data_IF_690757495443
#
_entry.id   IF_690757495443
#
_cell.length_a   1.000
_cell.length_b   1.000
_cell.length_c   1.000
_cell.angle_alpha   90.00
_cell.angle_beta   90.00
_cell.angle_gamma   90.00
#
_symmetry.space_group_name_H-M   'P 1'
#
loop_
_entity.id
_entity.type
_entity.pdbx_description
1 polymer ?
#
# COMPACT_ATOMS: atom_id res chain seq x y z
N UNK A 1 26.83 10.63 -5.99
CA UNK A 1 24.64 9.60 -5.77
C UNK A 1 24.46 10.20 -7.11
N UNK A 2 23.77 11.02 -7.80
CA UNK A 2 23.63 11.41 -8.34
C UNK A 2 23.99 11.21 -9.95
N UNK A 3 25.03 11.01 -10.38
CA UNK A 3 26.14 10.87 -11.16
C UNK A 3 26.29 8.93 -11.81
N UNK A 4 25.70 8.61 -10.78
CA UNK A 4 26.19 7.11 -11.18
C UNK A 4 24.52 6.61 -11.16
N UNK A 5 23.19 7.03 -10.67
CA UNK A 5 21.76 6.28 -11.34
C UNK A 5 21.68 6.69 -12.77
N UNK A 6 22.19 7.95 -13.81
CA UNK A 6 21.87 7.82 -14.58
C UNK A 6 21.91 7.21 -16.02
N UNK A 7 23.10 6.21 -16.00
CA UNK A 7 23.59 5.06 -16.49
C UNK A 7 23.11 3.59 -16.40
N UNK A 8 22.86 3.37 -15.11
CA UNK A 8 22.25 2.28 -14.88
C UNK A 8 20.64 1.60 -15.17
N UNK A 9 20.56 1.00 -16.11
CA UNK A 9 19.10 0.52 -16.35
C UNK A 9 18.17 -0.17 -15.63
N UNK A 10 18.74 0.05 -14.05
CA UNK A 10 17.70 -0.38 -13.36
C UNK A 10 16.72 0.84 -12.92
N UNK A 11 17.65 2.08 -12.99
CA UNK A 11 17.12 2.62 -12.25
C UNK A 11 16.65 3.97 -13.60
N UNK A 12 16.86 3.13 -14.99
CA UNK A 12 15.70 4.19 -15.97
C UNK A 12 13.98 4.31 -15.46
N UNK A 13 13.92 6.30 -15.68
CA UNK A 13 12.72 6.35 -15.31
C UNK A 13 12.56 7.19 -13.62
N UNK A 14 13.59 6.38 -12.89
CA UNK A 14 13.44 6.99 -11.96
C UNK A 14 14.10 8.59 -11.35
N UNK A 15 13.30 9.40 -10.86
CA UNK A 15 13.67 10.68 -10.31
C UNK A 15 13.73 10.45 -8.44
N UNK A 16 15.14 11.39 -7.84
CA UNK A 16 14.70 11.66 -6.84
C UNK A 16 14.62 12.79 -6.17
N UNK A 17 13.21 13.12 -5.71
CA UNK A 17 13.14 14.40 -4.90
C UNK A 17 13.62 14.97 -3.69
N UNK A 18 14.44 15.77 -3.74
CA UNK A 18 14.78 16.10 -2.20
C UNK A 18 13.77 17.22 -1.81
N UNK A 19 13.06 17.42 -0.90
CA UNK A 19 12.43 17.95 0.26
C UNK A 19 13.30 18.98 0.79
N UNK A 20 13.33 20.16 0.96
CA UNK A 20 13.96 21.80 1.74
C UNK A 20 13.44 21.48 3.14
N UNK A 21 12.17 20.46 3.72
CA UNK A 21 11.75 20.43 4.71
C UNK A 21 10.92 18.96 5.00
N UNK A 22 10.83 18.61 6.42
CA UNK A 22 9.99 17.30 6.41
C UNK A 22 8.47 17.78 6.49
N UNK A 23 7.98 16.83 5.20
CA UNK A 23 6.90 17.58 5.01
C UNK A 23 5.78 15.98 5.04
N UNK A 24 6.08 14.96 6.17
CA UNK A 24 5.47 13.79 6.51
C UNK A 24 5.34 13.30 5.19
N UNK A 25 4.75 12.05 5.26
CA UNK A 25 4.07 11.24 4.05
C UNK A 25 3.00 11.91 2.85
N UNK A 26 2.14 12.59 3.86
CA UNK A 26 1.33 13.35 2.76
C UNK A 26 1.61 14.30 1.72
N UNK A 27 2.64 15.02 2.30
CA UNK A 27 3.35 16.37 1.40
C UNK A 27 4.79 15.50 0.56
N UNK A 28 5.21 14.22 0.93
CA UNK A 28 6.05 13.70 0.30
C UNK A 28 5.44 12.90 -1.10
N UNK A 29 4.33 12.29 -0.71
CA UNK A 29 3.32 11.67 -1.87
C UNK A 29 2.39 13.08 -2.28
N UNK A 30 2.20 14.28 -2.46
CA UNK A 30 1.74 15.09 -2.82
C UNK A 30 2.73 15.74 -3.59
N UNK A 31 4.27 16.09 -3.65
CA UNK A 31 4.61 16.45 -4.43
C UNK A 31 5.68 15.36 -5.59
N UNK A 32 5.23 13.79 -5.14
CA UNK A 32 5.26 12.80 -6.03
C UNK A 32 4.31 12.87 -6.96
N UNK A 33 3.18 13.10 -6.56
CA UNK A 33 2.02 12.87 -7.84
C UNK A 33 1.66 13.99 -8.35
N UNK A 34 2.58 15.19 -8.12
CA UNK A 34 2.81 16.40 -9.22
C UNK A 34 3.77 15.57 -10.69
N UNK A 35 4.60 14.38 -10.37
CA UNK A 35 5.31 14.20 -11.16
C UNK A 35 4.66 13.01 -12.18
N UNK A 36 3.94 12.14 -11.52
CA UNK A 36 3.27 11.05 -12.36
C UNK A 36 2.57 11.48 -13.22
N UNK A 37 2.75 10.63 -14.43
CA UNK A 37 1.96 10.67 -15.44
C UNK A 37 0.90 9.86 -16.18
N UNK A 38 1.10 9.13 -15.45
CA UNK A 38 0.27 7.58 -15.30
C UNK A 38 -1.30 7.86 -14.90
N UNK A 39 -2.20 6.69 -15.31
CA UNK A 39 -3.62 7.11 -15.02
C UNK A 39 -3.74 6.60 -13.28
N UNK A 40 -2.70 5.01 -12.88
CA UNK A 40 -2.77 4.80 -11.89
C UNK A 40 -1.25 5.14 -10.83
N UNK A 41 -1.02 4.74 -9.79
CA UNK A 41 -0.18 5.12 -8.67
C UNK A 41 0.14 3.97 -7.83
N UNK A 42 1.08 3.50 -7.90
CA UNK A 42 1.27 2.59 -6.81
C UNK A 42 2.66 3.38 -5.83
N UNK A 43 1.87 3.27 -4.84
CA UNK A 43 2.57 3.96 -3.28
C UNK A 43 3.47 3.38 -2.60
N UNK A 44 4.53 3.10 -2.52
CA UNK A 44 5.21 1.92 -1.36
C UNK A 44 6.34 2.91 -0.99
N UNK A 45 5.89 2.41 0.74
CA UNK A 45 7.16 2.29 2.08
C UNK A 45 8.19 1.53 1.64
N UNK A 46 8.87 1.79 2.06
CA UNK A 46 10.42 1.72 1.98
C UNK A 46 10.53 0.54 3.30
N UNK A 47 9.98 0.42 4.03
CA UNK A 47 9.67 -0.31 5.21
C UNK A 47 8.70 -1.82 5.31
N UNK A 48 7.73 -1.64 4.53
CA UNK A 48 7.06 -3.03 3.87
C UNK A 48 7.40 -3.05 2.58
N UNK A 49 8.61 -4.10 2.23
CA UNK A 49 8.58 -5.14 1.28
C UNK A 49 7.81 -6.06 1.27
N UNK A 50 7.19 -6.36 -0.40
CA UNK A 50 6.71 -6.91 -0.96
C UNK A 50 7.25 -8.98 -0.56
N UNK A 51 7.03 -9.19 -0.40
CA UNK A 51 6.76 -11.18 0.04
C UNK A 51 6.14 -12.21 -0.40
N UNK A 52 5.51 -11.10 -1.32
CA UNK A 52 4.75 -12.46 -2.12
C UNK A 52 4.33 -11.46 -3.68
N UNK A 53 4.36 -12.47 -4.56
CA UNK A 53 3.68 -11.98 -6.28
C UNK A 53 2.07 -11.41 -6.22
N UNK A 54 2.62 -10.05 -6.53
CA UNK A 54 1.12 -9.39 -7.05
C UNK A 54 1.25 -9.70 -8.29
N UNK A 55 -0.15 -10.22 -8.74
CA UNK A 55 -0.17 -9.44 -10.31
C UNK A 55 -1.36 -8.49 -10.74
N UNK A 56 -0.18 -7.48 -10.22
CA UNK A 56 -0.84 -6.23 -10.74
C UNK A 56 -1.48 -5.73 -11.86
N UNK A 57 -1.28 -6.63 -13.34
CA UNK A 57 -1.83 -6.25 -14.49
C UNK A 57 -3.14 -6.36 -14.47
N UNK A 58 -3.51 -7.63 -13.62
CA UNK A 58 -4.83 -7.71 -13.62
C UNK A 58 -5.80 -7.25 -12.25
N UNK A 59 -4.49 -6.88 -11.32
CA UNK A 59 -5.16 -5.23 -10.39
C UNK A 59 -5.59 -4.23 -11.30
N UNK A 60 -4.87 -4.00 -12.20
CA UNK A 60 -5.21 -2.62 -13.13
C UNK A 60 -6.50 -2.45 -13.86
N UNK A 61 -6.77 -4.47 -14.55
CA UNK A 61 -7.34 -4.40 -15.25
C UNK A 61 -8.74 -4.48 -14.82
N UNK A 62 -9.03 -4.73 -13.42
CA UNK A 62 -9.77 -4.79 -12.85
C UNK A 62 -10.01 -3.26 -12.24
N UNK A 63 -9.58 -2.20 -12.17
CA UNK A 63 -9.68 -1.41 -11.79
C UNK A 63 -10.29 -0.56 -12.85
N UNK A 64 -9.57 -0.63 -13.88
CA UNK A 64 -10.17 -0.36 -15.57
C UNK A 64 -11.98 -0.60 -15.83
N UNK A 65 -12.27 -1.83 -15.73
CA UNK A 65 -13.30 -2.12 -16.18
C UNK A 65 -14.55 -1.88 -14.75
N UNK A 66 -13.77 -1.52 -13.35
CA UNK A 66 -15.22 -1.18 -12.31
C UNK A 66 -14.41 0.20 -11.47
N UNK A 67 -15.10 1.05 -11.66
CA UNK A 67 -14.84 2.58 -11.46
C UNK A 67 -14.70 3.02 -10.36
N UNK A 68 -15.55 2.21 -9.51
CA UNK A 68 -15.80 2.23 -8.01
C UNK A 68 -14.76 1.46 -7.23
N UNK A 69 -13.76 0.70 -7.63
CA UNK A 69 -12.08 0.31 -7.68
C UNK A 69 -11.15 1.83 -7.40
N UNK A 70 -11.07 2.32 -6.78
CA UNK A 70 -10.43 3.64 -6.18
C UNK A 70 -9.16 3.26 -5.87
N UNK A 71 -8.52 2.58 -4.33
CA UNK A 71 -7.92 2.39 -3.98
C UNK A 71 -7.88 0.64 -3.92
N UNK A 72 -7.17 -0.17 -3.86
CA UNK A 72 -6.62 -1.62 -3.60
C UNK A 72 -5.30 -1.68 -2.81
N UNK A 73 -5.09 -1.84 -1.53
CA UNK A 73 -3.75 -2.00 -0.67
C UNK A 73 -3.57 -3.62 -0.40
N UNK A 74 -2.16 -3.72 -0.39
CA UNK A 74 -1.68 -5.24 0.03
C UNK A 74 -1.57 -5.52 1.67
N UNK A 75 -2.38 -6.91 1.62
CA UNK A 75 -2.72 -7.04 3.41
C UNK A 75 -0.98 -6.96 4.18
N UNK A 76 -1.06 -6.98 5.38
CA UNK A 76 0.23 -6.83 6.09
C UNK A 76 0.28 -7.73 7.11
N UNK A 77 -1.02 -7.97 7.78
CA UNK A 77 -1.56 -8.40 8.31
C UNK A 77 -1.34 -10.59 8.31
N UNK A 78 -0.99 -11.25 9.30
CA UNK A 78 -1.62 -12.59 9.17
C UNK A 78 -2.11 -13.35 8.84
N UNK A 79 -3.51 -12.64 9.11
CA UNK A 79 -4.91 -12.68 7.61
C UNK A 79 -5.90 -11.53 7.61
N UNK A 80 -5.86 -11.81 6.26
CA UNK A 80 -7.41 -11.01 5.70
C UNK A 80 -8.50 -11.27 6.39
N UNK A 81 -8.24 -11.26 7.96
CA UNK A 81 -9.38 -11.38 8.76
C UNK A 81 -10.32 -9.90 9.46
N UNK A 82 -11.10 -10.06 9.84
CA UNK A 82 -12.24 -8.99 10.21
C UNK A 82 -11.32 -8.33 11.90
N UNK A 83 -10.28 -7.73 11.52
CA UNK A 83 -9.90 -7.22 12.80
C UNK A 83 -9.71 -5.59 12.97
N UNK A 84 -9.62 -4.88 14.02
CA UNK A 84 -10.24 -3.81 14.82
C UNK A 84 -10.12 -2.74 13.94
N UNK A 85 -9.48 -2.93 12.68
CA UNK A 85 -9.34 -1.85 11.41
C UNK A 85 -10.31 -1.95 10.84
N UNK A 86 -10.59 -3.36 10.45
CA UNK A 86 -11.42 -3.80 8.93
C UNK A 86 -12.34 -4.49 9.71
N UNK A 87 -13.08 -3.48 10.42
CA UNK A 87 -14.05 -3.98 11.01
C UNK A 87 -15.70 -4.82 10.24
N UNK A 88 -15.16 -4.19 8.99
CA UNK A 88 -15.92 -4.90 7.53
C UNK A 88 -15.22 -5.45 6.31
N UNK A 89 -15.32 -6.66 6.22
CA UNK A 89 -14.62 -7.22 4.86
C UNK A 89 -15.65 -8.11 4.36
N UNK A 90 -15.96 -7.10 2.88
CA UNK A 90 -16.84 -8.75 2.39
C UNK A 90 -16.20 -8.55 1.06
N UNK A 91 -16.36 -9.73 0.14
CA UNK A 91 -16.06 -10.75 -1.47
C UNK A 91 -17.24 -9.76 -2.16
N UNK A 92 -18.13 -9.40 -1.75
CA UNK A 92 -19.29 -8.60 -2.43
C UNK A 92 -18.94 -7.09 -3.30
N UNK A 93 -17.57 -7.55 -4.11
CA UNK A 93 -17.05 -6.47 -5.19
C UNK A 93 -18.12 -6.19 -6.18
N UNK A 94 -18.92 -5.34 -6.31
CA UNK A 94 -19.24 -5.15 -7.71
C UNK A 94 -18.70 -5.14 -9.11
N UNK A 95 -19.00 -5.92 -9.80
CA UNK A 95 -18.52 -5.26 -11.35
C UNK A 95 -17.55 -6.24 -11.14
N UNK A 96 -16.65 -6.14 -12.84
CA UNK A 96 -15.95 -7.13 -12.95
C UNK A 96 -14.64 -7.00 -12.28
N UNK A 97 -13.91 -8.05 -12.24
CA UNK A 97 -12.90 -8.49 -11.00
C UNK A 97 -11.90 -9.58 -12.26
N UNK A 98 -10.88 -9.65 -12.13
CA UNK A 98 -9.96 -10.40 -12.33
C UNK A 98 -8.69 -10.57 -11.55
N UNK A 99 -8.78 -10.53 -10.18
CA UNK A 99 -8.50 -10.44 -8.88
C UNK A 99 -9.14 -10.64 -7.72
N UNK A 100 -8.57 -11.32 -6.78
CA UNK A 100 -9.97 -11.20 -5.36
C UNK A 100 -9.43 -10.23 -5.05
N UNK A 101 -10.77 -9.77 -4.18
CA UNK A 101 -10.82 -8.23 -3.42
C UNK A 101 -11.50 -8.41 -2.59
N UNK A 102 -11.17 -8.13 -1.22
CA UNK A 102 -11.85 -7.77 -0.15
C UNK A 102 -12.05 -6.43 -0.24
N UNK A 103 -13.57 -5.65 -0.29
CA UNK A 103 -14.12 -4.74 0.47
C UNK A 103 -13.87 -4.19 1.31
N UNK A 104 -13.49 -3.23 2.06
CA UNK A 104 -13.09 -3.02 3.23
C UNK A 104 -13.83 -1.39 3.84
N UNK A 105 -13.36 -1.06 4.79
CA UNK A 105 -14.19 0.28 5.34
C UNK A 105 -12.87 0.93 5.92
N UNK A 106 -11.50 0.26 5.87
CA UNK A 106 -10.57 1.32 6.49
C UNK A 106 -9.70 1.71 5.39
N UNK A 107 -9.11 2.78 5.67
CA UNK A 107 -8.29 3.20 4.53
C UNK A 107 -7.01 2.91 5.24
N UNK A 108 -5.85 3.22 4.26
CA UNK A 108 -4.39 3.13 4.89
C UNK A 108 -3.25 3.01 4.06
N UNK A 109 -2.11 3.63 4.05
CA UNK A 109 -1.51 4.32 3.63
C UNK A 109 -0.05 3.37 3.38
N UNK A 110 -0.08 2.41 3.99
CA UNK A 110 0.28 1.13 3.78
C UNK A 110 0.11 0.92 2.14
N UNK A 111 1.54 -0.21 1.75
CA UNK A 111 1.70 -0.27 0.17
C UNK A 111 0.15 -0.38 -0.53
N UNK A 112 0.23 -0.18 -1.46
CA UNK A 112 -1.24 0.24 -2.34
C UNK A 112 -1.38 0.64 -3.48
N UNK A 113 -1.86 0.06 -4.48
CA UNK A 113 -1.98 0.86 -5.76
C UNK A 113 -3.47 1.56 -5.88
N UNK A 114 -3.34 2.69 -6.33
CA UNK A 114 -4.53 3.64 -6.72
C UNK A 114 -4.86 4.49 -7.52
N UNK A 115 -6.02 4.99 -8.14
CA UNK A 115 -6.26 6.26 -9.10
C UNK A 115 -5.56 7.06 -9.33
N UNK A 116 -4.52 7.83 -9.52
CA UNK A 116 -4.01 8.93 -9.63
C UNK A 116 -5.08 10.19 -9.17
N UNK A 117 -6.39 10.39 -9.95
CA UNK A 117 -7.09 11.10 -9.38
C UNK A 117 -7.64 11.07 -8.57
N UNK A 118 -7.96 10.15 -7.80
CA UNK A 118 -8.24 9.75 -6.34
C UNK A 118 -7.61 10.48 -5.31
N UNK A 119 -6.28 10.11 -5.49
CA UNK A 119 -5.22 11.25 -4.78
C UNK A 119 -5.55 12.53 -4.96
N UNK A 120 -5.31 13.21 -6.19
CA UNK A 120 -5.69 14.42 -6.25
C UNK A 120 -7.08 15.06 -6.22
N UNK A 121 -7.90 14.48 -6.05
CA UNK A 121 -9.34 14.78 -6.06
C UNK A 121 -10.37 14.79 -4.37
N UNK A 122 -9.79 13.31 -3.89
CA UNK A 122 -10.02 13.09 -2.87
C UNK A 122 -9.11 13.11 -1.82
N UNK A 123 -8.08 12.26 -2.01
CA UNK A 123 -7.47 12.19 -0.31
C UNK A 123 -6.38 13.38 -0.13
N UNK A 124 -5.67 14.06 -1.06
CA UNK A 124 -4.89 15.31 -0.79
C UNK A 124 -5.26 16.31 -0.41
N UNK A 125 -6.48 16.90 -0.64
CA UNK A 125 -6.68 18.06 -0.23
C UNK A 125 -7.40 18.46 1.00
N UNK A 126 -7.92 17.25 1.19
CA UNK A 126 -8.12 17.64 2.91
C UNK A 126 -7.02 17.15 3.56
N UNK A 127 -6.49 16.62 3.64
CA UNK A 127 -5.02 16.05 3.98
C UNK A 127 -4.26 17.20 4.10
N UNK A 128 -3.51 17.90 3.14
CA UNK A 128 -3.15 18.75 3.26
C UNK A 128 -3.46 20.21 4.26
N UNK A 129 -4.69 20.43 3.51
CA UNK A 129 -5.67 21.76 3.97
C UNK A 129 -5.28 21.95 5.82
N UNK A 130 -5.57 20.65 6.39
CA UNK A 130 -5.56 20.73 7.85
C UNK A 130 -4.18 19.79 8.39
N UNK A 131 -3.28 19.83 7.61
CA UNK A 131 -1.42 19.93 7.91
C UNK A 131 -1.47 18.33 8.41
N UNK A 132 -1.98 17.06 8.47
CA UNK A 132 -2.22 16.27 9.47
C UNK A 132 -0.72 15.70 8.97
N UNK A 133 -0.24 14.15 9.79
CA UNK A 133 0.97 13.47 9.77
C UNK A 133 1.15 12.10 9.11
N UNK A 134 -0.24 11.59 8.97
CA UNK A 134 -0.56 10.38 7.97
C UNK A 134 -1.64 11.31 7.52
N UNK A 135 -1.68 10.34 6.32
CA UNK A 135 -3.11 10.36 5.42
C UNK A 135 -4.36 9.67 6.46
N UNK A 136 -3.71 8.60 7.10
CA UNK A 136 -5.08 6.91 7.70
C UNK A 136 -5.79 8.16 8.81
N UNK A 137 -5.08 9.58 9.75
CA UNK A 137 -5.77 10.25 10.51
C UNK A 137 -6.81 11.00 9.89
N UNK A 138 -6.30 11.76 8.65
CA UNK A 138 -7.56 12.30 8.15
C UNK A 138 -9.01 11.15 7.58
N UNK A 139 -8.55 10.50 7.76
CA UNK A 139 -9.86 9.39 6.98
C UNK A 139 -10.40 8.74 8.26
N UNK A 140 -9.89 8.44 9.17
CA UNK A 140 -10.45 8.29 10.70
C UNK A 140 -11.04 9.18 11.23
N UNK A 141 -10.58 10.48 11.13
CA UNK A 141 -11.06 11.68 11.67
C UNK A 141 -12.82 12.12 10.86
N UNK A 142 -12.76 11.97 9.69
CA UNK A 142 -13.53 12.34 8.38
C UNK A 142 -14.47 11.18 9.14
N UNK A 143 -14.34 9.88 9.47
CA UNK A 143 -15.53 8.87 9.51
C UNK A 143 -15.93 9.38 10.95
N UNK A 144 -15.38 10.11 11.86
CA UNK A 144 -15.67 10.60 13.26
C UNK A 144 -16.66 11.33 13.12
N UNK A 145 -15.76 12.43 12.73
CA UNK A 145 -16.82 13.83 13.09
C UNK A 145 -17.98 13.84 11.66
N UNK A 146 -17.00 13.99 10.77
CA UNK A 146 -18.49 14.10 9.22
C UNK A 146 -19.40 12.92 9.23
N UNK A 147 -19.06 11.83 9.53
CA UNK A 147 -20.34 10.19 9.15
C UNK A 147 -21.06 10.60 10.69
N UNK A 148 -20.22 10.92 11.94
CA UNK A 148 -20.69 10.22 13.35
C UNK A 148 -22.49 11.43 13.44
N UNK A 149 -21.95 12.75 12.78
CA UNK A 149 -22.62 13.53 12.84
C UNK A 149 -23.93 13.74 11.58
N UNK A 150 -23.96 13.17 10.92
CA UNK A 150 -24.95 12.87 10.00
C UNK A 150 -25.82 10.92 10.02
N UNK A 151 -24.83 10.38 10.66
CA UNK A 151 -25.24 9.39 10.45
C UNK A 151 -25.83 9.07 12.14
N UNK A 152 -26.89 7.53 12.34
CA UNK A 152 -27.14 7.66 14.03
C UNK A 152 -25.99 6.83 13.73
N UNK A 153 -26.25 6.09 15.49
CA UNK A 153 -25.11 5.46 16.33
C UNK A 153 -24.75 3.98 15.76
N UNK A 154 -24.97 3.52 14.34
CA UNK A 154 -24.86 2.30 13.49
C UNK A 154 -23.61 2.00 12.70
N UNK A 155 -22.64 1.55 13.25
CA UNK A 155 -21.29 1.15 12.94
C UNK A 155 -21.23 0.81 11.18
N UNK A 156 -22.36 0.08 11.00
CA UNK A 156 -22.17 -0.41 9.89
C UNK A 156 -22.74 0.66 8.70
N UNK A 157 -23.81 1.34 8.85
CA UNK A 157 -24.16 2.44 8.00
C UNK A 157 -22.85 3.70 7.73
N UNK A 158 -22.02 3.59 9.19
CA UNK A 158 -20.91 4.78 8.56
C UNK A 158 -19.61 4.15 7.81
N UNK A 159 -19.52 2.66 8.28
CA UNK A 159 -18.67 1.97 7.34
C UNK A 159 -18.92 1.79 6.10
N UNK A 160 -20.20 1.97 5.32
CA UNK A 160 -20.67 1.78 4.25
C UNK A 160 -20.49 3.00 3.34
N UNK A 161 -20.87 4.16 4.58
CA UNK A 161 -20.63 5.46 3.93
C UNK A 161 -18.96 6.17 3.57
N UNK A 162 -18.23 5.35 4.70
CA UNK A 162 -17.33 5.43 4.42
C UNK A 162 -16.13 4.65 3.47
N UNK A 163 -16.83 3.83 2.98
CA UNK A 163 -16.37 2.55 1.95
C UNK A 163 -16.98 2.98 0.46
N UNK A 164 -18.27 4.04 0.18
CA UNK A 164 -18.52 4.63 -0.64
C UNK A 164 -17.79 5.93 -1.58
N UNK A 165 -17.52 6.62 -0.44
CA UNK A 165 -16.63 7.89 -0.31
C UNK A 165 -15.06 7.51 -1.35
N UNK A 166 -14.62 6.58 -0.20
CA UNK A 166 -13.28 6.26 0.10
C UNK A 166 -12.49 4.94 -1.37
N UNK A 167 -13.96 4.10 -0.91
CA UNK A 167 -13.75 2.55 -1.98
C UNK A 167 -12.11 1.88 -2.11
N UNK A 168 -12.14 1.44 -0.69
CA UNK A 168 -11.18 1.15 -0.51
C UNK A 168 -11.35 -0.46 -0.66
N UNK A 169 -10.27 -1.54 -1.10
CA UNK A 169 -9.77 -2.53 -0.89
C UNK A 169 -8.92 -3.43 -0.70
N UNK A 170 -9.01 -4.83 -0.12
CA UNK A 170 -7.49 -5.30 0.05
C UNK A 170 -7.38 -6.19 -1.38
N UNK A 171 -6.18 -6.45 -1.41
CA UNK A 171 -6.16 -7.63 -2.10
C UNK A 171 -5.89 -9.06 -1.50
N UNK A 172 -6.75 -9.76 -2.47
CA UNK A 172 -6.49 -11.28 -1.69
C UNK A 172 -7.81 -11.85 -1.42
N UNK A 173 -7.75 -13.22 -0.60
CA UNK A 173 -8.98 -13.97 -0.80
C UNK A 173 -9.41 -14.04 1.08
N UNK A 174 -10.26 -13.79 1.33
CA UNK A 174 -10.49 -14.32 3.09
C UNK A 174 -9.61 -15.35 3.79
N UNK A 175 -9.03 -14.70 4.76
CA UNK A 175 -8.00 -14.74 5.69
C UNK A 175 -6.78 -15.72 4.47
N UNK A 176 -6.34 -14.66 3.96
CA UNK A 176 -5.25 -15.03 3.16
C UNK A 176 -3.80 -14.47 3.78
N UNK A 177 -2.91 -15.02 3.73
CA UNK A 177 -1.71 -14.57 4.09
C UNK A 177 -1.37 -12.75 3.74
N UNK A 178 -0.02 -12.29 4.49
CA UNK A 178 0.07 -11.16 4.17
C UNK A 178 1.10 -10.93 2.80
N UNK A 179 0.95 -10.10 2.43
CA UNK A 179 1.59 -9.81 0.93
C UNK A 179 2.82 -8.92 1.26
N UNK A 180 2.71 -7.97 1.85
CA UNK A 180 3.80 -7.13 2.49
C UNK A 180 4.08 -7.48 4.06
N UNK A 181 5.42 -7.13 4.29
CA UNK A 181 6.16 -8.04 5.80
C UNK A 181 6.50 -6.20 6.12
N UNK A 182 6.34 -6.11 6.98
CA UNK A 182 6.87 -4.83 8.18
C UNK A 182 8.51 -4.89 8.23
N UNK A 183 9.33 -4.64 7.68
CA UNK A 183 10.88 -4.72 7.78
C UNK A 183 11.16 -4.13 9.39
N UNK A 184 10.53 -3.08 10.24
CA UNK A 184 10.68 -2.59 11.61
C UNK A 184 10.02 -4.05 12.00
N UNK A 185 11.01 -4.20 12.99
CA UNK A 185 10.54 -5.56 13.80
C UNK A 185 9.61 -5.65 15.22
N UNK A 186 8.71 -4.42 15.40
CA UNK A 186 7.70 -4.70 15.77
C UNK A 186 6.79 -5.05 15.90
N UNK A 187 6.15 -6.01 14.74
CA UNK A 187 5.49 -6.92 14.86
C UNK A 187 5.94 -8.53 14.05
N UNK A 188 6.77 -9.66 14.77
CA UNK A 188 6.90 -10.86 14.44
C UNK A 188 7.98 -11.32 15.06
N UNK A 189 7.38 -11.28 16.00
CA UNK A 189 7.88 -12.59 17.45
C UNK A 189 6.65 -13.88 17.52
N UNK A 190 6.54 -14.53 16.51
CA UNK A 190 5.04 -15.64 16.69
C UNK A 190 5.84 -16.61 15.30
N UNK A 191 7.09 -17.49 15.92
CA UNK A 191 7.47 -18.75 15.27
C UNK A 191 7.16 -18.62 13.43
N UNK A 192 8.40 -18.64 12.74
CA UNK A 192 8.34 -18.80 11.57
C UNK A 192 9.76 -17.67 10.91
N UNK A 193 11.36 -18.41 11.00
CA UNK A 193 11.89 -17.58 10.21
C UNK A 193 11.87 -17.57 9.20
N UNK A 194 11.83 -16.06 8.59
CA UNK A 194 11.93 -15.70 7.08
C UNK A 194 12.78 -14.14 7.36
N UNK A 195 13.97 -15.51 6.85
CA UNK A 195 15.19 -14.29 6.68
C UNK A 195 14.85 -14.03 4.93
N UNK A 196 14.45 -12.07 5.23
CA UNK A 196 14.52 -11.72 4.04
C UNK A 196 16.28 -11.30 3.88
N UNK A 197 16.96 -12.13 2.53
CA UNK A 197 17.98 -12.08 2.43
C UNK A 197 18.26 -10.75 1.68
N UNK A 198 19.02 -10.33 2.60
CA UNK A 198 19.73 -8.67 1.97
C UNK A 198 20.43 -9.49 0.50
N UNK A 199 20.53 -8.74 -0.61
CA UNK A 199 20.65 -9.24 -2.10
C UNK A 199 22.56 -8.51 -1.60
N UNK A 200 23.02 -9.31 -1.26
CA UNK A 200 24.50 -8.81 -1.13
C UNK A 200 25.01 -9.19 -1.97
N UNK A 201 25.28 -7.59 -3.36
CA UNK A 201 25.50 -7.10 -4.30
C UNK A 201 27.26 -7.36 -4.56
N UNK A 202 27.42 -8.73 -3.87
CA UNK A 202 29.03 -8.75 -4.19
C UNK A 202 28.53 -10.76 -4.61
N UNK A 203 29.41 -10.55 -6.12
CA UNK A 203 29.70 -11.62 -7.04
C UNK A 203 28.45 -12.38 -7.90
N UNK A 204 28.33 -11.29 -9.20
CA UNK A 204 28.06 -12.22 -10.18
C UNK A 204 28.50 -11.40 -11.34
N UNK A 205 29.70 -11.37 -11.57
CA UNK A 205 30.24 -11.00 -12.74
C UNK A 205 30.65 -12.19 -13.80
N UNK A 206 30.04 -12.65 -14.74
CA UNK A 206 30.51 -13.82 -15.34
C UNK A 206 30.34 -14.94 -14.97
N UNK A 207 28.87 -14.90 -14.58
CA UNK A 207 28.47 -16.68 -15.22
C UNK A 207 28.69 -18.08 -14.85
N UNK A 208 29.20 -18.22 -13.87
CA UNK A 208 29.79 -19.52 -12.34
C UNK A 208 28.96 -19.48 -11.33
N UNK A 209 27.34 -19.89 -11.04
CA UNK A 209 27.28 -20.40 -9.88
C UNK A 209 27.37 -21.49 -9.03
N UNK A 210 28.89 -21.92 -8.83
CA UNK A 210 28.87 -23.08 -8.46
C UNK A 210 29.96 -23.24 -7.31
N UNK A 211 29.48 -22.59 -5.65
CA UNK A 211 30.43 -22.49 -4.80
C UNK A 211 29.70 -21.79 -3.04
N UNK A 212 28.48 -21.35 -3.23
CA UNK A 212 27.99 -20.69 -1.90
C UNK A 212 27.80 -21.65 -1.06
N UNK A 213 28.38 -22.40 -0.57
CA UNK A 213 28.44 -23.05 1.02
C UNK A 213 27.74 -22.02 2.43
N UNK A 214 26.63 -22.94 2.35
CA UNK A 214 25.37 -22.52 3.54
C UNK A 214 27.04 -22.66 5.15
N UNK A 215 26.97 -22.01 5.62
CA UNK A 215 27.60 -21.54 6.95
C UNK A 215 26.77 -21.01 7.84
N UNK A 216 25.85 -21.45 8.51
CA UNK A 216 25.27 -21.05 9.79
C UNK A 216 26.56 -20.20 11.05
N UNK A 217 25.75 -19.14 11.30
CA UNK A 217 26.72 -18.79 12.54
C UNK A 217 26.22 -19.70 13.78
N UNK A 218 27.24 -20.05 14.53
CA UNK A 218 26.94 -20.80 15.80
C UNK A 218 26.99 -19.34 16.72
N UNK A 219 25.97 -19.00 17.86
CA UNK A 219 25.73 -18.03 18.30
C UNK A 219 24.30 -18.26 19.17
#
# INVERSE_FOLDING_TARGET
VEAQAAHNPLFWGTEVIKLDKRMYLPGAVAVGMQRVKTKYVLVLQHDLPFIRHVDMHNVVRSMEANPNLKHVRFNSESSNVRNKADWFLDSRVLGPLWVPLLRTYSWSDRNHIARKWYYEQVVLPPVLKRRFHFMEDYMHHYEKEVLKHRLTNHPQQQGRQHAKLFGTYIYGFPSESQYVLHADGSSSYSNGTYWIPYLDNSCCIDGDCRGAQNTKPQG
#
